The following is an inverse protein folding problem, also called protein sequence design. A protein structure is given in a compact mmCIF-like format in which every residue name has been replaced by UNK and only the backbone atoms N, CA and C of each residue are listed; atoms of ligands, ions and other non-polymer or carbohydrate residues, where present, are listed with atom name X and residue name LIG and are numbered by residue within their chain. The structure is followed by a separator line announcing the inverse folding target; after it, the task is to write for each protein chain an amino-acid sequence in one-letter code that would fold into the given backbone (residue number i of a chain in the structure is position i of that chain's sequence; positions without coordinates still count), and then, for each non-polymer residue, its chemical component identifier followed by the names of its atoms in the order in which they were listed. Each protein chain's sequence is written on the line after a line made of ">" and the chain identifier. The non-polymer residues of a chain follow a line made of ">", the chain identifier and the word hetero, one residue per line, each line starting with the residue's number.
data_IF_255670374417
#
_entry.id   IF_255670374417
#
_cell.length_a   1.000
_cell.length_b   1.000
_cell.length_c   1.000
_cell.angle_alpha   90.00
_cell.angle_beta   90.00
_cell.angle_gamma   90.00
#
_symmetry.space_group_name_H-M   'P 1'
#
loop_
_entity.id
_entity.type
_entity.pdbx_description
1 polymer ?
#
# COMPACT_ATOMS: atom_id res chain seq x y z
N UNK A 1 -1.67 -8.72 -23.45
CA UNK A 1 -1.12 -9.41 -22.00
C UNK A 1 -2.42 -9.04 -21.28
N UNK A 2 -2.28 -10.32 -19.82
CA UNK A 2 -3.12 -10.14 -19.05
C UNK A 2 -2.57 -9.03 -17.62
N UNK A 3 -2.46 -7.86 -18.02
CA UNK A 3 -2.13 -7.76 -16.70
C UNK A 3 -3.53 -6.75 -15.78
N UNK A 4 -3.68 -7.93 -14.96
CA UNK A 4 -4.51 -7.78 -13.92
C UNK A 4 -3.85 -6.59 -13.01
N UNK A 5 -2.94 -6.55 -12.92
CA UNK A 5 -2.55 -5.37 -11.21
C UNK A 5 -1.01 -5.20 -11.68
N UNK A 6 -0.51 -3.98 -11.51
CA UNK A 6 0.65 -3.69 -11.60
C UNK A 6 1.62 -4.76 -10.24
N UNK A 7 2.81 -5.26 -10.48
CA UNK A 7 3.35 -6.36 -9.25
C UNK A 7 4.23 -5.12 -8.91
N UNK A 8 3.82 -5.13 -7.33
CA UNK A 8 4.94 -4.33 -6.06
C UNK A 8 6.02 -5.03 -6.25
N UNK A 9 6.68 -4.64 -5.25
CA UNK A 9 6.76 -3.64 -4.37
C UNK A 9 6.13 -2.14 -4.43
N UNK A 10 6.34 -1.55 -3.97
CA UNK A 10 5.72 -0.12 -4.68
C UNK A 10 6.10 0.58 -2.90
N UNK A 11 6.65 1.85 -3.24
CA UNK A 11 7.25 2.52 -2.26
C UNK A 11 6.46 4.39 -2.20
N UNK A 12 6.11 5.24 -1.76
CA UNK A 12 5.98 6.52 -1.66
C UNK A 12 7.45 7.38 -1.61
N UNK A 13 7.38 7.90 -2.69
CA UNK A 13 8.93 8.75 -3.03
C UNK A 13 8.21 10.35 -2.65
N UNK A 14 8.68 10.69 -1.15
CA UNK A 14 7.74 12.13 -1.25
C UNK A 14 9.27 13.51 -2.09
N UNK A 15 8.72 14.13 -2.51
CA UNK A 15 9.59 15.23 -3.27
C UNK A 15 9.67 16.50 -2.64
N UNK A 16 8.47 16.58 -2.08
CA UNK A 16 8.41 17.92 -1.07
C UNK A 16 6.99 18.03 0.28
N UNK A 17 6.31 19.03 0.55
CA UNK A 17 5.08 18.99 1.18
C UNK A 17 4.35 18.80 0.45
N UNK A 18 3.83 19.15 -0.52
CA UNK A 18 2.59 18.99 -1.56
C UNK A 18 2.94 17.98 -2.70
N UNK A 19 4.11 17.31 -3.03
CA UNK A 19 4.38 16.47 -3.88
C UNK A 19 4.94 15.24 -3.87
N UNK A 20 4.31 13.75 -4.08
CA UNK A 20 5.07 12.59 -4.25
C UNK A 20 4.98 11.66 -5.49
N UNK A 21 5.49 10.66 -5.46
CA UNK A 21 4.65 9.78 -6.36
C UNK A 21 4.91 8.29 -6.07
N UNK A 22 3.84 7.67 -6.05
CA UNK A 22 4.12 6.04 -5.70
C UNK A 22 5.62 5.20 -6.68
N UNK A 23 6.47 4.77 -6.64
CA UNK A 23 7.98 4.28 -7.33
C UNK A 23 7.89 2.68 -7.53
N UNK A 24 7.96 2.15 -8.13
CA UNK A 24 8.10 0.66 -8.11
C UNK A 24 9.82 0.45 -7.61
N UNK A 25 10.56 -0.72 -7.68
CA UNK A 25 11.66 -0.83 -7.16
C UNK A 25 12.86 -0.79 -8.06
N UNK A 26 12.49 0.23 -9.40
CA UNK A 26 12.71 0.52 -10.21
C UNK A 26 13.50 1.98 -10.49
N UNK A 27 12.26 2.74 -9.56
CA UNK A 27 12.23 3.97 -9.34
C UNK A 27 11.36 4.70 -10.61
N UNK A 28 10.67 3.86 -11.08
CA UNK A 28 9.28 4.32 -12.30
C UNK A 28 8.30 4.40 -11.41
N UNK A 29 7.55 5.52 -11.89
CA UNK A 29 5.96 6.09 -11.08
C UNK A 29 5.49 4.77 -12.10
N UNK A 30 4.47 4.15 -10.95
CA UNK A 30 3.47 3.58 -10.70
C UNK A 30 2.50 3.93 -10.90
N UNK A 31 2.04 4.66 -10.01
CA UNK A 31 0.97 6.16 -9.92
C UNK A 31 1.48 7.42 -9.17
N UNK A 32 1.04 8.13 -10.21
CA UNK A 32 1.85 9.88 -9.87
C UNK A 32 0.64 10.22 -9.17
N UNK A 33 0.43 10.50 -7.94
CA UNK A 33 -0.08 11.21 -6.97
C UNK A 33 0.70 12.83 -7.39
N UNK A 34 0.13 13.10 -8.17
CA UNK A 34 0.41 14.54 -8.38
C UNK A 34 -1.10 14.59 -7.62
N UNK A 35 -0.28 15.56 -5.88
CA UNK A 35 -1.51 16.05 -5.23
C UNK A 35 -2.28 16.98 -6.12
N UNK A 36 -3.38 16.79 -7.02
CA UNK A 36 -3.98 18.14 -7.88
C UNK A 36 -4.19 19.16 -6.66
N UNK A 37 -4.08 20.44 -6.77
CA UNK A 37 -3.82 21.47 -7.52
C UNK A 37 -3.92 20.74 -9.47
N UNK A 38 -5.62 20.23 -9.26
CA UNK A 38 -5.80 20.84 -9.99
C UNK A 38 -7.01 22.02 -9.24
N UNK A 39 -6.28 22.59 -8.87
CA UNK A 39 -7.70 23.87 -8.89
C UNK A 39 -8.60 23.68 -9.48
N UNK A 40 -9.68 23.36 -9.28
CA UNK A 40 -10.92 23.05 -9.41
C UNK A 40 -10.69 24.59 -9.18
N UNK A 41 -11.52 25.84 -9.91
CA UNK A 41 -11.75 27.25 -9.49
C UNK A 41 -12.44 27.28 -8.18
N UNK A 42 -13.31 26.40 -7.98
CA UNK A 42 -14.24 25.88 -7.46
C UNK A 42 -14.26 25.36 -5.99
N UNK A 43 -13.18 24.08 -5.79
CA UNK A 43 -13.35 23.50 -4.59
C UNK A 43 -12.47 24.53 -3.60
N UNK A 44 -13.16 24.76 -2.10
CA UNK A 44 -12.70 25.62 -1.45
C UNK A 44 -11.82 24.86 -0.04
N UNK A 45 -12.03 23.95 -0.15
CA UNK A 45 -11.16 22.97 0.86
C UNK A 45 -9.67 22.26 0.21
N UNK A 46 -8.74 22.42 0.89
CA UNK A 46 -7.43 22.44 0.19
C UNK A 46 -7.81 20.61 0.62
N UNK A 47 -6.72 19.24 -0.65
CA UNK A 47 -7.01 18.55 0.29
C UNK A 47 -6.02 18.49 1.29
N UNK A 48 -5.71 17.97 2.53
CA UNK A 48 -4.79 18.19 3.58
C UNK A 48 -4.02 16.77 3.37
N UNK A 49 -2.71 17.30 3.25
CA UNK A 49 -1.50 16.64 2.70
C UNK A 49 -1.38 15.21 3.75
N UNK A 50 -1.69 15.44 4.86
CA UNK A 50 -1.74 13.86 5.95
C UNK A 50 -2.78 13.14 5.41
N UNK A 51 -3.77 13.28 4.91
CA UNK A 51 -4.20 12.78 4.27
C UNK A 51 -4.10 12.06 3.01
N UNK A 52 -3.23 11.95 2.11
CA UNK A 52 -3.14 11.70 0.76
C UNK A 52 -1.50 10.98 1.12
N UNK A 53 -0.64 11.31 2.66
CA UNK A 53 0.27 10.61 3.05
C UNK A 53 -0.31 9.24 3.71
N UNK A 54 -1.29 8.95 4.37
CA UNK A 54 -1.74 8.04 4.72
C UNK A 54 -2.73 7.08 3.73
N UNK A 55 -3.35 7.55 2.63
CA UNK A 55 -3.84 7.14 1.21
C UNK A 55 -2.95 6.44 0.42
N UNK A 56 -1.01 7.25 0.69
CA UNK A 56 -0.52 6.27 -0.50
C UNK A 56 0.60 5.33 0.37
N UNK A 57 0.15 5.36 1.95
CA UNK A 57 1.11 4.33 2.80
C UNK A 57 0.14 2.98 2.72
N UNK A 58 -1.12 3.23 2.75
CA UNK A 58 -2.04 2.17 2.29
C UNK A 58 -1.99 1.59 0.88
N UNK A 59 -1.69 2.32 -0.12
CA UNK A 59 -1.90 2.20 -1.26
C UNK A 59 -0.67 1.28 -1.77
N UNK A 60 0.95 1.61 -1.21
CA UNK A 60 1.98 1.45 -1.15
C UNK A 60 2.24 -0.23 -0.39
N UNK A 61 1.26 -0.59 0.49
CA UNK A 61 1.21 -1.76 1.29
C UNK A 61 0.15 -2.74 0.41
N UNK A 62 -0.47 -2.34 -0.80
CA UNK A 62 -1.26 -3.25 -1.48
C UNK A 62 -0.92 -4.49 -1.89
N UNK A 63 0.22 -4.49 -1.97
CA UNK A 63 0.61 -5.91 -2.86
C UNK A 63 0.87 -6.64 -1.47
N UNK A 64 1.57 -6.49 0.07
CA UNK A 64 1.98 -7.38 0.88
C UNK A 64 0.72 -7.60 1.56
N UNK A 65 -0.48 -6.73 1.21
CA UNK A 65 -1.49 -6.64 2.22
C UNK A 65 -2.44 -8.05 1.36
N UNK A 66 -2.59 -8.12 0.35
CA UNK A 66 -2.75 -9.00 -0.54
C UNK A 66 -2.03 -9.95 -0.88
N UNK A 67 -0.64 -10.21 -0.30
CA UNK A 67 -0.18 -11.69 -0.33
C UNK A 67 -0.40 -12.18 1.68
N UNK A 68 -0.09 -11.21 1.99
CA UNK A 68 -1.24 -11.76 3.64
C UNK A 68 -2.37 -12.18 3.73
N UNK A 69 -3.64 -11.57 3.12
CA UNK A 69 -4.63 -12.07 2.61
C UNK A 69 -4.81 -13.13 2.60
N UNK A 70 -3.65 -13.90 0.96
CA UNK A 70 -3.98 -15.12 0.47
C UNK A 70 -3.36 -16.15 1.11
N UNK A 71 -2.48 -15.49 2.22
CA UNK A 71 -1.88 -16.60 3.30
C UNK A 71 -2.85 -17.25 4.82
N UNK A 72 -4.00 -16.29 4.98
CA UNK A 72 -4.56 -16.39 5.56
C UNK A 72 -5.70 -17.18 4.80
N UNK A 73 -6.28 -16.81 3.89
CA UNK A 73 -7.16 -17.59 3.04
C UNK A 73 -6.57 -19.04 2.83
N UNK A 74 -5.64 -19.24 2.39
CA UNK A 74 -4.87 -20.16 2.47
C UNK A 74 -4.58 -21.55 4.11
N UNK A 75 -5.11 -20.71 5.02
CA UNK A 75 -5.74 -21.20 6.38
C UNK A 75 -6.33 -22.32 6.43
N UNK A 76 -7.50 -21.95 5.53
CA UNK A 76 -8.80 -22.87 5.15
C UNK A 76 -8.57 -23.85 4.66
N UNK A 77 -7.95 -25.02 4.84
CA UNK A 77 -7.70 -25.74 4.22
C UNK A 77 -8.91 -26.83 5.15
N UNK A 78 -8.81 -27.88 4.52
CA UNK A 78 -9.88 -29.33 5.08
C UNK A 78 -8.49 -29.82 6.03
N UNK A 79 -7.20 -29.46 6.69
CA UNK A 79 -6.74 -29.82 7.33
C UNK A 79 -6.11 -28.79 8.24
N UNK A 80 -5.57 -28.85 9.36
CA UNK A 80 -5.22 -27.85 10.43
C UNK A 80 -3.83 -27.75 10.16
N UNK A 81 -3.85 -26.38 10.04
CA UNK A 81 -2.56 -25.62 9.73
C UNK A 81 -1.85 -26.02 11.04
N UNK A 82 -0.15 -25.71 10.81
CA UNK A 82 0.32 -26.19 12.10
C UNK A 82 0.71 -24.72 12.50
N UNK A 83 1.08 -24.64 14.10
CA UNK A 83 1.10 -23.59 14.55
C UNK A 83 2.02 -22.23 13.93
N UNK A 84 3.29 -22.98 13.79
CA UNK A 84 4.27 -22.31 12.90
C UNK A 84 3.70 -21.10 11.20
N UNK A 85 3.05 -22.15 10.90
CA UNK A 85 1.89 -21.38 9.69
C UNK A 85 1.05 -20.04 9.66
N UNK A 86 0.37 -20.38 11.03
CA UNK A 86 -0.57 -19.61 11.56
C UNK A 86 0.34 -18.57 11.95
N UNK A 87 1.50 -18.84 12.92
CA UNK A 87 2.12 -17.73 13.34
C UNK A 87 2.94 -16.56 11.96
N UNK A 88 3.07 -17.33 11.10
CA UNK A 88 3.98 -17.05 9.39
C UNK A 88 3.00 -16.06 9.04
N UNK A 89 1.72 -16.48 8.98
CA UNK A 89 0.45 -16.01 7.89
C UNK A 89 0.14 -14.22 8.93
N UNK A 90 0.05 -14.62 10.31
CA UNK A 90 -0.56 -13.48 11.27
C UNK A 90 0.90 -12.07 11.37
N UNK A 91 2.10 -13.01 11.36
CA UNK A 91 3.30 -12.24 10.76
C UNK A 91 3.26 -11.07 9.82
N UNK A 92 2.88 -11.70 8.59
CA UNK A 92 3.07 -10.96 7.61
C UNK A 92 1.90 -10.46 7.33
N UNK A 93 0.81 -10.32 8.16
CA UNK A 93 -0.47 -9.44 8.08
C UNK A 93 -0.06 -8.33 9.17
N UNK A 94 0.32 -8.12 10.18
CA UNK A 94 0.98 -7.25 10.94
C UNK A 94 1.78 -6.76 10.24
N UNK A 95 2.85 -7.39 9.46
CA UNK A 95 3.46 -6.55 8.67
C UNK A 95 3.08 -5.47 7.86
N UNK A 96 2.23 -6.51 7.40
CA UNK A 96 1.41 -4.94 5.77
C UNK A 96 0.78 -4.41 6.48
N UNK A 97 -0.37 -4.33 7.57
CA UNK A 97 -0.75 -3.55 8.21
C UNK A 97 -0.07 -2.41 8.95
N UNK A 98 1.00 -2.53 9.29
CA UNK A 98 2.10 -1.35 10.15
C UNK A 98 2.72 -0.73 9.04
N UNK A 99 2.74 -1.16 8.05
CA UNK A 99 3.35 -0.62 6.53
C UNK A 99 2.30 0.05 6.16
N UNK A 100 0.73 -0.04 6.30
CA UNK A 100 0.14 0.46 5.67
C UNK A 100 -0.57 1.76 6.17
N UNK A 101 -0.79 1.55 7.61
CA UNK A 101 -0.85 2.97 8.60
C UNK A 101 0.32 3.20 9.03
N UNK A 102 1.37 3.27 8.58
CA UNK A 102 2.60 4.31 8.58
C UNK A 102 3.15 4.14 9.76
N UNK A 103 2.91 2.69 10.71
CA UNK A 103 3.47 2.72 12.12
C UNK A 103 5.06 1.90 11.60
N UNK A 104 5.36 1.66 10.45
CA UNK A 104 6.96 1.24 10.54
C UNK A 104 7.67 2.72 9.86
N UNK A 105 8.76 2.66 10.64
CA UNK A 105 9.75 3.29 10.83
C UNK A 105 11.07 3.41 10.09
#
# INVERSE_FOLDING_TARGET
>A
MTTKHTPGPWHWTRYSSEYGCLEDEKGRDVLRAVSGIVYDEYDSDPPSIEVDAADADLIAAAPELLEALQALDALRGPFSPTDERINEAWAKARAAIAKATGEQQ
#
